data_IF_576884002982
#
_entry.id   IF_576884002982
#
_cell.length_a   1.000
_cell.length_b   1.000
_cell.length_c   1.000
_cell.angle_alpha   90.00
_cell.angle_beta   90.00
_cell.angle_gamma   90.00
#
_symmetry.space_group_name_H-M   'P 1'
#
loop_
_entity.id
_entity.type
_entity.pdbx_description
1 polymer ?
#
# COMPACT_ATOMS: atom_id res chain seq x y z
N UNK A 1 50.79 -50.03 -18.53
CA UNK A 1 50.75 -49.09 -19.75
C UNK A 1 49.03 -48.03 -19.67
N UNK A 2 48.80 -46.82 -19.41
CA UNK A 2 47.80 -46.68 -18.97
C UNK A 2 46.83 -45.50 -20.44
N UNK A 3 45.68 -45.73 -21.11
CA UNK A 3 45.32 -44.51 -21.93
C UNK A 3 44.97 -43.47 -21.15
N UNK A 4 45.44 -42.54 -21.60
CA UNK A 4 44.88 -40.90 -21.14
C UNK A 4 43.36 -40.24 -21.34
N UNK A 5 43.07 -39.56 -20.52
CA UNK A 5 41.74 -39.05 -20.67
C UNK A 5 41.14 -37.97 -21.68
N UNK A 6 39.92 -38.12 -22.16
CA UNK A 6 39.75 -37.00 -23.14
C UNK A 6 37.49 -37.37 -22.69
N UNK A 7 37.08 -36.20 -21.88
CA UNK A 7 35.66 -35.96 -21.45
C UNK A 7 35.72 -34.98 -22.57
N UNK A 8 34.36 -34.25 -23.54
CA UNK A 8 34.31 -32.99 -24.17
C UNK A 8 33.98 -31.97 -22.85
N UNK A 9 34.27 -30.59 -23.38
CA UNK A 9 33.98 -29.45 -22.21
C UNK A 9 32.73 -29.40 -22.74
N UNK A 10 31.64 -28.21 -21.69
CA UNK A 10 30.87 -27.90 -22.43
C UNK A 10 30.58 -26.71 -20.88
N UNK A 11 30.72 -25.54 -21.42
CA UNK A 11 30.14 -24.42 -21.41
C UNK A 11 30.17 -23.77 -19.40
N UNK A 12 30.77 -23.32 -18.92
CA UNK A 12 30.43 -22.56 -17.70
C UNK A 12 29.76 -20.81 -18.45
N UNK A 13 28.80 -20.98 -18.08
CA UNK A 13 27.62 -19.88 -18.40
C UNK A 13 27.57 -19.01 -16.83
N UNK A 14 28.42 -18.79 -15.96
CA UNK A 14 28.39 -17.93 -14.91
C UNK A 14 28.03 -16.52 -15.12
N UNK A 15 26.50 -16.41 -15.42
CA UNK A 15 26.36 -14.46 -14.86
C UNK A 15 25.04 -14.48 -14.29
N UNK A 16 25.24 -15.37 -12.83
CA UNK A 16 24.28 -14.87 -11.53
C UNK A 16 25.08 -13.31 -10.91
N UNK A 17 24.77 -12.60 -11.05
CA UNK A 17 24.83 -11.31 -11.09
C UNK A 17 24.42 -11.27 -9.80
N UNK A 18 24.98 -11.61 -8.65
CA UNK A 18 24.55 -11.59 -7.33
C UNK A 18 24.00 -10.32 -6.58
N UNK A 19 22.69 -10.27 -7.02
CA UNK A 19 22.41 -9.20 -6.40
C UNK A 19 22.22 -9.45 -4.77
N UNK A 20 23.41 -8.22 -3.83
CA UNK A 20 23.25 -8.44 -2.53
C UNK A 20 21.68 -9.07 -1.87
N UNK A 21 21.83 -9.90 -1.14
CA UNK A 21 20.73 -10.34 -0.07
C UNK A 21 19.87 -9.31 0.46
N UNK A 22 20.16 -7.91 0.68
CA UNK A 22 19.81 -6.83 0.75
C UNK A 22 18.48 -6.29 -0.64
N UNK A 23 19.22 -6.11 -1.68
CA UNK A 23 18.20 -5.88 -2.84
C UNK A 23 17.16 -6.80 -2.70
N UNK A 24 17.24 -8.27 -2.45
CA UNK A 24 16.52 -8.88 -3.02
C UNK A 24 15.35 -9.24 -2.02
N UNK A 25 15.54 -9.00 -0.87
CA UNK A 25 14.91 -8.95 0.47
C UNK A 25 14.04 -7.59 -0.26
N UNK A 26 14.40 -6.61 -0.39
CA UNK A 26 13.47 -5.26 -0.98
C UNK A 26 13.12 -5.71 -2.38
N UNK A 27 13.22 -6.47 -3.07
CA UNK A 27 12.75 -7.02 -4.34
C UNK A 27 11.72 -7.94 -3.68
N UNK A 28 11.82 -8.83 -3.45
CA UNK A 28 10.72 -9.71 -2.61
C UNK A 28 9.69 -8.69 -1.66
N UNK A 29 10.01 -7.87 -1.11
CA UNK A 29 8.78 -6.57 -1.03
C UNK A 29 8.13 -5.43 -1.67
N UNK A 30 8.41 -6.22 -2.72
CA UNK A 30 7.16 -5.57 -3.97
C UNK A 30 5.88 -4.91 -3.43
N UNK A 31 6.04 -3.61 -2.68
CA UNK A 31 5.67 -3.17 -1.63
C UNK A 31 4.06 -3.80 -0.93
N UNK A 32 3.55 -4.05 0.35
CA UNK A 32 2.30 -5.18 0.23
C UNK A 32 1.30 -4.01 -0.13
N UNK A 33 1.84 -2.34 -0.12
CA UNK A 33 0.70 -1.21 -0.55
C UNK A 33 0.44 -1.50 -1.92
N UNK A 34 0.92 -1.96 -2.81
CA UNK A 34 0.92 -2.09 -4.51
C UNK A 34 -0.14 -3.44 -4.51
N UNK A 35 0.30 -4.13 -3.90
CA UNK A 35 -0.82 -5.58 -3.96
C UNK A 35 -2.28 -4.96 -3.69
N UNK A 36 -2.71 -3.15 -3.41
CA UNK A 36 -4.10 -3.04 -3.11
C UNK A 36 -4.46 -2.08 -4.62
N UNK A 37 -3.31 -1.79 -5.36
CA UNK A 37 -3.07 -0.84 -6.21
C UNK A 37 -4.53 -1.18 -7.58
N UNK A 38 -4.99 -2.69 -7.20
CA UNK A 38 -6.13 -2.80 -8.28
C UNK A 38 -7.18 -2.37 -7.85
N UNK A 39 -7.55 -2.52 -6.36
CA UNK A 39 -8.34 -2.54 -5.57
C UNK A 39 -8.97 -0.82 -5.33
N UNK A 40 -7.81 0.16 -5.15
CA UNK A 40 -7.78 1.50 -5.18
C UNK A 40 -8.03 2.53 -6.92
N UNK A 41 -7.75 1.85 -7.98
CA UNK A 41 -7.89 2.13 -9.29
C UNK A 41 -9.01 1.68 -9.85
N UNK A 42 -9.88 1.24 -8.49
CA UNK A 42 -11.44 1.07 -9.06
C UNK A 42 -11.95 2.48 -9.25
N UNK A 43 -11.78 3.65 -8.68
CA UNK A 43 -12.17 4.74 -7.92
C UNK A 43 -11.77 6.04 -8.61
N UNK A 44 -12.59 6.88 -8.93
CA UNK A 44 -12.35 8.14 -9.66
C UNK A 44 -11.96 9.38 -8.40
N UNK A 45 -10.44 8.94 -8.04
CA UNK A 45 -9.53 9.82 -7.17
C UNK A 45 -7.75 9.98 -7.78
N UNK A 46 -7.01 10.38 -7.57
CA UNK A 46 -5.54 9.88 -7.90
C UNK A 46 -5.23 9.12 -7.35
N UNK A 47 -5.01 7.79 -8.20
CA UNK A 47 -4.65 6.59 -7.02
C UNK A 47 -3.27 6.52 -6.94
N UNK A 48 -2.02 7.50 -7.43
CA UNK A 48 -0.90 7.64 -6.26
C UNK A 48 -0.96 8.40 -5.34
N UNK A 49 -1.78 9.39 -5.42
CA UNK A 49 -2.12 10.37 -4.04
C UNK A 49 -2.97 9.26 -3.17
N UNK A 50 -3.78 8.27 -3.23
CA UNK A 50 -4.27 6.95 -2.84
C UNK A 50 -3.67 6.49 -2.20
N UNK A 51 -2.94 5.79 -2.45
CA UNK A 51 -2.04 5.11 -2.49
C UNK A 51 -0.84 5.53 -1.38
N UNK A 52 -0.18 6.63 -1.54
CA UNK A 52 1.00 7.24 -0.42
C UNK A 52 -0.23 7.81 0.59
N UNK A 53 -1.73 7.76 0.81
CA UNK A 53 -2.15 8.24 1.89
C UNK A 53 -2.57 6.91 2.48
N UNK A 54 -2.79 5.78 1.80
CA UNK A 54 -3.05 4.44 2.07
C UNK A 54 -1.22 4.05 3.55
N UNK A 55 -0.55 4.01 2.66
CA UNK A 55 0.96 3.75 2.92
C UNK A 55 1.05 4.64 4.49
N UNK A 56 0.66 6.12 4.60
CA UNK A 56 0.80 6.77 4.95
C UNK A 56 0.44 7.10 6.57
N UNK A 57 -1.00 6.07 6.33
CA UNK A 57 -1.94 6.28 7.51
C UNK A 57 -2.03 4.93 7.84
N UNK A 58 -1.65 3.30 7.54
CA UNK A 58 -1.89 2.05 8.13
C UNK A 58 -0.23 1.43 7.80
N UNK A 59 0.54 2.16 6.71
CA UNK A 59 1.59 1.61 6.04
C UNK A 59 0.96 0.05 5.50
N UNK A 60 0.09 -0.16 4.93
CA UNK A 60 -0.95 -0.65 4.33
C UNK A 60 -1.26 -1.98 4.76
N UNK A 61 -1.29 -2.08 6.25
CA UNK A 61 -1.44 -2.99 7.03
C UNK A 61 -3.41 -3.23 7.08
N UNK A 62 -3.85 -4.02 6.54
CA UNK A 62 -5.38 -4.33 7.36
C UNK A 62 -6.42 -4.34 8.48
N UNK A 63 -5.52 -4.83 9.33
CA UNK A 63 -6.14 -5.00 10.54
C UNK A 63 -5.51 -3.42 11.86
N UNK A 64 -5.39 -2.49 11.04
CA UNK A 64 -4.65 -1.45 11.83
C UNK A 64 -5.55 -0.74 12.13
N UNK A 65 -5.91 -0.02 13.95
CA UNK A 65 -6.64 0.34 14.48
C UNK A 65 -5.93 1.88 15.37
N UNK A 66 -6.36 2.60 15.03
CA UNK A 66 -6.12 4.01 15.74
C UNK A 66 -7.38 4.15 16.94
N UNK A 67 -6.91 4.65 18.06
CA UNK A 67 -7.96 4.91 19.18
C UNK A 67 -8.20 6.51 19.25
N UNK A 68 -8.96 6.88 19.06
CA UNK A 68 -9.16 8.56 19.60
C UNK A 68 -9.81 8.81 20.72
N UNK A 69 -9.32 9.97 21.49
CA UNK A 69 -9.18 10.46 22.65
C UNK A 69 -11.19 10.95 22.96
N UNK A 70 -11.53 11.00 21.78
CA UNK A 70 -13.23 11.16 21.91
C UNK A 70 -13.98 9.88 21.78
N UNK A 71 -13.27 8.95 21.79
CA UNK A 71 -14.44 7.40 21.99
C UNK A 71 -14.28 7.30 20.58
N UNK A 72 -13.77 7.63 19.31
CA UNK A 72 -14.03 6.92 18.26
C UNK A 72 -13.18 6.07 17.89
N UNK A 73 -12.62 5.39 16.49
CA UNK A 73 -11.69 4.86 16.16
C UNK A 73 -11.31 5.01 14.72
N UNK A 74 -10.37 4.83 14.26
CA UNK A 74 -9.59 4.48 13.07
C UNK A 74 -9.33 3.31 12.66
N UNK A 75 -10.05 2.78 11.18
CA UNK A 75 -9.63 1.43 10.89
C UNK A 75 -9.62 1.18 9.94
N UNK A 76 -8.26 0.45 9.52
CA UNK A 76 -8.02 -0.51 8.40
C UNK A 76 -6.83 0.56 7.65
N UNK A 77 -7.10 -0.15 5.90
CA UNK A 77 -5.79 0.60 5.16
C UNK A 77 -6.01 1.72 5.32
N UNK A 78 -7.24 2.85 4.95
CA UNK A 78 -7.03 4.06 4.88
C UNK A 78 -7.66 4.69 6.48
N UNK A 79 -7.51 3.86 7.45
CA UNK A 79 -8.01 4.63 8.50
C UNK A 79 -9.30 5.21 9.06
N UNK A 80 -9.99 4.50 8.43
CA UNK A 80 -11.57 4.99 8.07
C UNK A 80 -12.28 5.48 9.70
N UNK A 81 -12.58 6.22 10.27
CA UNK A 81 -13.35 6.12 11.41
C UNK A 81 -14.50 5.84 11.61
N UNK A 82 -14.75 5.73 12.37
CA UNK A 82 -16.27 4.93 13.43
C UNK A 82 -17.38 5.82 12.95
N UNK A 83 -17.05 6.85 13.12
CA UNK A 83 -18.11 8.19 12.88
C UNK A 83 -18.97 7.75 11.39
N UNK A 84 -18.35 7.06 10.46
CA UNK A 84 -18.73 6.26 8.93
C UNK A 84 -19.32 5.43 8.31
N UNK A 85 -18.76 4.29 9.71
CA UNK A 85 -18.84 2.61 9.75
C UNK A 85 -18.45 2.26 11.11
N UNK A 86 -19.17 1.88 11.68
CA UNK A 86 -19.24 1.57 12.98
C UNK A 86 -19.25 0.13 13.06
N UNK A 87 -19.31 -0.96 12.39
CA UNK A 87 -18.74 -2.50 12.31
C UNK A 87 -17.46 -2.59 11.78
N UNK A 88 -16.87 -3.69 11.79
CA UNK A 88 -15.72 -4.02 11.51
C UNK A 88 -15.25 -4.90 10.14
N UNK A 89 -16.27 -4.51 9.63
CA UNK A 89 -15.83 -4.37 7.66
C UNK A 89 -15.33 -3.15 7.47
N UNK A 90 -14.42 -2.95 7.98
CA UNK A 90 -13.55 -1.25 7.79
C UNK A 90 -12.39 -2.37 7.84
N UNK A 91 -11.71 -3.69 8.15
CA UNK A 91 -10.36 -4.49 8.46
C UNK A 91 -10.85 -4.46 6.88
N UNK A 92 -12.06 -4.70 5.92
CA UNK A 92 -11.90 -5.49 4.73
C UNK A 92 -11.30 -5.04 3.79
N UNK A 93 -10.22 -5.27 2.88
CA UNK A 93 -9.40 -4.22 2.12
C UNK A 93 -10.91 -3.33 1.17
N UNK A 94 -11.70 -4.80 0.47
CA UNK A 94 -12.70 -3.62 -0.69
C UNK A 94 -13.48 -2.85 0.35
N UNK A 95 -14.21 -2.89 1.21
CA UNK A 95 -15.05 -1.90 2.08
C UNK A 95 -14.20 -0.56 2.42
N UNK A 96 -13.34 -1.17 3.29
CA UNK A 96 -12.26 0.38 3.86
C UNK A 96 -11.87 0.86 2.51
N UNK A 97 -11.46 0.56 1.34
CA UNK A 97 -11.73 1.67 -0.31
C UNK A 97 -12.52 1.90 -0.48
N UNK A 98 -13.53 1.20 -0.17
CA UNK A 98 -15.03 1.98 -1.13
C UNK A 98 -15.28 2.76 -0.38
N UNK A 99 -15.29 3.12 1.02
CA UNK A 99 -15.51 3.88 2.30
C UNK A 99 -14.41 4.90 2.19
N UNK A 100 -13.75 4.72 2.38
CA UNK A 100 -12.55 5.98 1.91
C UNK A 100 -12.74 6.60 0.62
N UNK A 101 -13.30 6.24 -0.58
CA UNK A 101 -13.90 7.02 -1.82
C UNK A 101 -14.79 7.66 -1.88
N UNK A 102 -16.03 6.93 -1.02
CA UNK A 102 -16.89 7.80 -0.57
C UNK A 102 -16.66 9.23 0.43
N UNK A 103 -15.81 8.92 1.62
CA UNK A 103 -15.19 9.88 2.27
C UNK A 103 -15.09 11.20 1.06
N UNK A 104 -13.84 10.87 0.53
CA UNK A 104 -12.82 11.81 -0.43
C UNK A 104 -14.35 12.49 -1.21
N UNK A 105 -14.98 11.64 -2.16
CA UNK A 105 -15.69 12.10 -2.85
C UNK A 105 -17.28 13.15 -2.41
N UNK A 106 -17.10 13.02 -1.06
CA UNK A 106 -18.29 13.71 -0.35
C UNK A 106 -17.36 14.89 0.34
N UNK A 107 -16.30 14.85 0.39
CA UNK A 107 -15.40 16.14 1.01
C UNK A 107 -14.81 16.90 -0.56
N UNK A 108 -14.58 16.51 -1.73
CA UNK A 108 -14.25 16.68 -2.84
C UNK A 108 -15.63 18.29 -3.40
N UNK A 109 -16.47 17.88 -2.34
CA UNK A 109 -17.91 18.84 -3.00
C UNK A 109 -17.76 20.01 -1.78
N UNK A 110 -17.17 19.96 -1.40
CA UNK A 110 -16.44 21.30 -0.45
C UNK A 110 -15.18 22.20 -0.35
N UNK A 111 -14.05 21.46 -0.64
CA UNK A 111 -12.73 21.57 -1.10
C UNK A 111 -11.80 21.46 -1.96
N UNK A 112 -12.48 21.14 -3.26
CA UNK A 112 -11.76 20.98 -4.11
C UNK A 112 -11.08 20.28 -4.50
N UNK A 113 -10.13 19.27 -3.56
CA UNK A 113 -9.54 18.02 -3.46
C UNK A 113 -9.86 17.03 -2.70
N UNK A 114 -10.52 17.10 -2.21
CA UNK A 114 -11.30 15.42 -1.04
C UNK A 114 -10.02 15.31 0.03
N UNK A 115 -8.95 15.53 -0.37
CA UNK A 115 -7.81 14.87 0.45
C UNK A 115 -7.84 15.43 1.50
N UNK A 116 -8.55 16.29 1.92
CA UNK A 116 -8.46 17.56 3.50
C UNK A 116 -9.08 16.51 4.75
N UNK A 117 -10.02 15.14 3.79
CA UNK A 117 -10.13 14.48 4.98
C UNK A 117 -9.75 13.39 5.87
N UNK A 118 -8.07 13.45 5.37
CA UNK A 118 -7.38 12.78 5.92
C UNK A 118 -5.97 13.87 6.44
N UNK A 119 -5.92 13.43 7.55
CA UNK A 119 -4.89 14.44 8.46
C UNK A 119 -3.48 14.60 8.03
N UNK A 120 -3.09 13.25 7.25
CA UNK A 120 -1.66 13.17 6.65
C UNK A 120 -1.65 13.79 5.51
N UNK A 121 -2.85 14.69 4.81
CA UNK A 121 -2.74 15.37 3.84
C UNK A 121 -2.42 16.66 4.28
N UNK A 122 -3.23 17.46 5.37
CA UNK A 122 -3.08 18.48 6.28
C UNK A 122 -2.19 18.72 6.61
N UNK A 123 -1.42 17.81 7.29
CA UNK A 123 0.00 17.56 8.03
C UNK A 123 1.41 17.83 7.32
N UNK A 124 1.43 17.56 6.04
CA UNK A 124 1.77 17.64 4.66
C UNK A 124 3.18 15.91 5.05
N UNK A 125 2.44 15.33 5.54
CA UNK A 125 3.04 13.88 5.72
C UNK A 125 2.80 13.29 4.11
N UNK A 126 1.79 13.75 3.62
CA UNK A 126 1.84 13.13 2.01
C UNK A 126 1.03 14.61 1.23
N UNK A 127 1.76 14.55 -0.05
CA UNK A 127 2.11 15.40 -0.76
C UNK A 127 0.77 15.64 -1.46
N UNK A 128 -0.79 15.90 -1.14
CA UNK A 128 -2.36 15.61 -1.85
C UNK A 128 -2.75 16.70 -2.69
N UNK A 129 -1.93 18.06 -2.36
CA UNK A 129 -2.68 19.47 -3.23
C UNK A 129 -1.07 20.21 -3.24
#
# INVERSE_FOLDING_TARGET
MRPALLKPKVAAVEAHTSASPKAAVEAAGADVCEGFRPLVAKYDWNVDIAMAVMKAESGCRTNTLGRNTNGTNDAGLFQVNSIHDTTDRRYQPEHNVALAYKIYAARSKWDSSGWKAWSVCLNGKVKCY
#
